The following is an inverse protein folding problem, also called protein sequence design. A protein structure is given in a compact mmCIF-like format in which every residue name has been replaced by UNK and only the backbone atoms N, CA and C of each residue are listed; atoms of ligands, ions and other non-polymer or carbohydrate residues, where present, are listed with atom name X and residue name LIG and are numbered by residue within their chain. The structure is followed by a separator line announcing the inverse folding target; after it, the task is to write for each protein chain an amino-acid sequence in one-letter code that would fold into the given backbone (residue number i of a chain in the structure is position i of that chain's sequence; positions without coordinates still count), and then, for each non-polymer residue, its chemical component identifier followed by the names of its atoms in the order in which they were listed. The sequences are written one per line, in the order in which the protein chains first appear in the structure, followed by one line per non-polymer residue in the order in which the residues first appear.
data_IF_682170963032
#
_entry.id   IF_682170963032
#
_cell.length_a   1.000
_cell.length_b   1.000
_cell.length_c   1.000
_cell.angle_alpha   90.00
_cell.angle_beta   90.00
_cell.angle_gamma   90.00
#
_symmetry.space_group_name_H-M   'P 1'
#
loop_
_entity.id
_entity.type
_entity.pdbx_description
1 polymer ?
#
# COMPACT_ATOMS: atom_id res chain seq x y z
N UNK A 1 -30.83 -7.03 -33.92
CA UNK A 1 -30.20 -5.93 -33.46
C UNK A 1 -28.40 -6.26 -33.62
N UNK A 2 -27.44 -5.70 -34.76
CA UNK A 2 -26.32 -6.12 -35.36
C UNK A 2 -25.60 -4.86 -33.94
N UNK A 3 -23.99 -5.37 -33.76
CA UNK A 3 -22.66 -5.15 -32.86
C UNK A 3 -23.25 -3.58 -32.89
N UNK A 4 -22.89 -3.45 -34.12
CA UNK A 4 -23.07 -1.80 -34.38
C UNK A 4 -23.86 -0.93 -34.11
N UNK A 5 -25.58 -1.29 -34.44
CA UNK A 5 -26.70 -0.75 -33.87
C UNK A 5 -26.97 -0.73 -32.36
N UNK A 6 -25.94 -1.57 -31.67
CA UNK A 6 -25.82 -1.73 -30.18
C UNK A 6 -24.75 -0.77 -29.75
N UNK A 7 -23.39 -0.68 -30.90
CA UNK A 7 -22.47 0.43 -30.05
C UNK A 7 -23.15 1.89 -30.38
N UNK A 8 -24.13 2.28 -31.32
CA UNK A 8 -24.30 3.34 -31.48
C UNK A 8 -25.31 3.66 -30.33
N UNK A 9 -26.40 3.01 -30.08
CA UNK A 9 -27.37 3.21 -29.08
C UNK A 9 -26.27 3.48 -28.02
N UNK A 10 -25.73 2.62 -27.49
CA UNK A 10 -25.01 3.10 -26.05
C UNK A 10 -24.62 4.14 -26.01
N UNK A 11 -23.33 5.26 -27.16
CA UNK A 11 -22.74 5.97 -27.54
C UNK A 11 -23.83 7.29 -27.14
N UNK A 12 -25.00 6.80 -27.81
CA UNK A 12 -25.96 7.83 -27.73
C UNK A 12 -26.47 7.99 -26.41
N UNK A 13 -27.01 6.91 -25.90
CA UNK A 13 -27.36 6.54 -24.30
C UNK A 13 -26.29 7.27 -23.53
N UNK A 14 -24.92 6.69 -23.60
CA UNK A 14 -24.11 7.19 -22.46
C UNK A 14 -23.83 8.92 -22.47
N UNK A 15 -23.99 9.18 -23.59
CA UNK A 15 -23.58 10.80 -24.04
C UNK A 15 -25.28 11.62 -23.62
N UNK A 16 -26.16 11.07 -23.85
CA UNK A 16 -27.11 11.86 -23.71
C UNK A 16 -27.93 11.61 -21.86
N UNK A 17 -26.88 11.30 -21.00
CA UNK A 17 -26.91 11.30 -19.65
C UNK A 17 -26.22 11.60 -18.77
N UNK A 18 -24.87 11.95 -19.94
CA UNK A 18 -23.72 12.09 -19.21
C UNK A 18 -22.96 11.52 -18.46
N UNK A 19 -22.64 9.81 -18.66
CA UNK A 19 -22.67 8.91 -17.61
C UNK A 19 -21.14 8.88 -16.84
N UNK A 20 -20.13 9.79 -18.35
CA UNK A 20 -18.54 9.80 -17.56
C UNK A 20 -18.76 11.06 -16.55
N UNK A 21 -19.19 11.90 -16.47
CA UNK A 21 -19.15 12.86 -15.59
C UNK A 21 -19.87 12.91 -14.44
N UNK A 22 -20.91 12.14 -14.56
CA UNK A 22 -21.20 11.41 -13.45
C UNK A 22 -20.48 10.53 -12.65
N UNK A 23 -20.25 9.63 -13.30
CA UNK A 23 -18.60 8.48 -12.75
C UNK A 23 -17.94 9.54 -12.03
N UNK A 24 -17.68 10.09 -12.73
CA UNK A 24 -16.13 11.15 -12.35
C UNK A 24 -16.73 12.28 -10.73
N UNK A 25 -18.27 12.68 -10.84
CA UNK A 25 -18.18 12.84 -9.81
C UNK A 25 -18.96 12.28 -8.76
N UNK A 26 -19.00 11.08 -8.92
CA UNK A 26 -19.63 10.17 -7.91
C UNK A 26 -18.03 10.10 -7.10
N UNK A 27 -17.10 9.87 -7.78
CA UNK A 27 -15.57 9.18 -7.67
C UNK A 27 -15.13 10.30 -6.64
N UNK A 28 -15.24 11.38 -7.45
CA UNK A 28 -14.41 12.92 -6.42
C UNK A 28 -15.25 12.76 -4.78
N UNK A 29 -16.50 12.53 -5.45
CA UNK A 29 -17.26 12.39 -3.90
C UNK A 29 -17.17 11.38 -2.50
N UNK A 30 -16.68 10.58 -3.33
CA UNK A 30 -16.31 9.07 -2.48
C UNK A 30 -14.76 9.43 -1.79
N UNK A 31 -13.55 9.93 -2.32
CA UNK A 31 -12.22 10.67 -2.05
C UNK A 31 -12.60 11.97 -1.04
N UNK A 32 -13.36 12.70 -1.76
CA UNK A 32 -13.68 13.94 -0.28
C UNK A 32 -14.47 13.31 0.95
N UNK A 33 -15.33 12.40 1.04
CA UNK A 33 -15.99 11.83 1.96
C UNK A 33 -15.02 11.16 2.67
N UNK A 34 -14.21 10.16 2.51
CA UNK A 34 -13.03 9.33 2.72
C UNK A 34 -11.20 10.77 3.27
N UNK A 35 -11.85 11.55 2.83
CA UNK A 35 -10.90 12.76 3.19
C UNK A 35 -9.18 12.33 4.72
N UNK A 36 -10.22 11.88 5.87
CA UNK A 36 -9.60 11.99 6.89
C UNK A 36 -9.55 11.00 7.03
N UNK A 37 -9.70 9.80 6.54
CA UNK A 37 -9.54 7.98 6.64
C UNK A 37 -7.87 8.28 5.87
N UNK A 38 -6.76 8.17 6.23
CA UNK A 38 -5.31 8.19 6.19
C UNK A 38 -5.29 6.26 5.44
N UNK A 39 -6.05 5.66 5.72
CA UNK A 39 -6.16 4.38 4.99
C UNK A 39 -6.93 3.80 4.28
N UNK A 40 -8.08 4.89 3.52
CA UNK A 40 -8.79 4.64 2.84
C UNK A 40 -7.91 4.23 0.78
N UNK A 41 -7.03 4.74 0.55
CA UNK A 41 -6.44 4.96 -0.43
C UNK A 41 -5.22 3.29 -0.28
N UNK A 42 -5.07 2.63 0.67
CA UNK A 42 -3.86 1.73 1.01
C UNK A 42 -2.31 2.46 0.72
N UNK A 43 -2.80 3.25 1.58
CA UNK A 43 -1.36 3.94 1.59
C UNK A 43 -1.32 5.58 0.68
N UNK A 44 -1.89 5.37 -0.95
CA UNK A 44 -1.69 6.24 -1.44
C UNK A 44 -2.17 7.53 -0.93
N UNK A 45 -1.79 8.56 -1.67
CA UNK A 45 -2.66 10.22 -1.42
C UNK A 45 -3.19 10.51 -2.65
N UNK A 46 -4.31 11.03 -2.64
CA UNK A 46 -5.26 11.50 -3.48
C UNK A 46 -4.60 12.60 -4.83
N UNK A 47 -3.68 12.54 -4.70
CA UNK A 47 -2.52 13.61 -5.47
C UNK A 47 -1.62 12.87 -6.48
N UNK A 48 -1.37 11.47 -5.98
CA UNK A 48 -1.02 10.50 -6.52
C UNK A 48 -1.46 9.74 -7.36
N UNK A 49 -2.66 9.78 -7.33
CA UNK A 49 -3.67 8.96 -8.00
C UNK A 49 -3.92 9.72 -9.11
N UNK A 50 -4.14 8.75 -10.47
CA UNK A 50 -4.58 9.54 -12.04
C UNK A 50 -5.52 8.91 -12.12
N UNK A 51 -6.66 9.31 -12.10
CA UNK A 51 -8.30 9.24 -12.57
C UNK A 51 -8.64 9.11 -14.33
N UNK A 52 -8.68 7.90 -15.25
CA UNK A 52 -8.62 8.17 -16.71
C UNK A 52 -9.86 7.08 -16.80
N UNK A 53 -10.79 7.54 -17.28
CA UNK A 53 -12.20 7.41 -18.23
C UNK A 53 -11.23 5.94 -19.20
N UNK A 54 -11.72 4.84 -18.68
CA UNK A 54 -11.24 3.38 -19.48
C UNK A 54 -12.50 2.97 -20.74
N UNK A 55 -13.70 3.06 -20.51
CA UNK A 55 -14.81 2.62 -20.72
C UNK A 55 -16.46 2.75 -20.61
N UNK A 56 -17.33 2.39 -21.30
CA UNK A 56 -18.34 2.05 -21.54
C UNK A 56 -18.69 0.47 -21.39
N UNK A 57 -19.28 -0.09 -20.78
CA UNK A 57 -19.72 -1.94 -20.99
C UNK A 57 -21.40 -2.10 -20.69
N UNK A 58 -21.40 -2.71 -21.78
CA UNK A 58 -23.00 -3.26 -21.35
C UNK A 58 -23.11 -4.49 -21.57
N UNK A 59 -23.91 -4.71 -20.20
CA UNK A 59 -23.90 -5.76 -20.06
C UNK A 59 -25.86 -6.41 -19.74
N UNK A 60 -26.13 -7.92 -20.08
CA UNK A 60 -27.33 -8.36 -20.26
C UNK A 60 -27.30 -8.75 -18.69
N UNK A 61 -27.69 -8.48 -17.49
CA UNK A 61 -27.54 -9.25 -16.47
C UNK A 61 -29.30 -10.54 -16.59
N UNK A 62 -28.68 -11.83 -17.16
CA UNK A 62 -30.11 -13.14 -17.58
C UNK A 62 -30.97 -12.85 -15.89
N UNK A 63 -30.27 -12.82 -14.77
CA UNK A 63 -30.71 -13.11 -13.58
C UNK A 63 -31.70 -12.13 -12.70
N UNK A 64 -31.02 -11.01 -13.72
CA UNK A 64 -32.12 -9.61 -12.82
C UNK A 64 -32.80 -9.22 -14.30
N UNK A 65 -32.81 -9.40 -15.57
CA UNK A 65 -33.61 -9.22 -16.80
C UNK A 65 -33.69 -7.85 -16.97
N UNK A 66 -32.59 -7.17 -16.57
CA UNK A 66 -32.37 -5.71 -17.12
C UNK A 66 -31.32 -5.45 -17.64
N UNK A 67 -30.70 -4.72 -18.84
CA UNK A 67 -29.38 -4.22 -19.20
C UNK A 67 -29.04 -3.00 -18.29
N UNK A 68 -27.71 -2.98 -17.92
CA UNK A 68 -27.03 -2.62 -17.41
C UNK A 68 -25.92 -1.76 -18.23
N UNK A 69 -25.35 -0.64 -18.07
CA UNK A 69 -24.64 0.23 -18.40
C UNK A 69 -23.27 0.38 -17.57
N UNK A 70 -21.94 -0.01 -17.53
CA UNK A 70 -21.26 0.20 -16.78
C UNK A 70 -20.29 0.90 -16.99
N UNK A 71 -19.96 2.12 -16.38
CA UNK A 71 -18.83 3.40 -16.47
C UNK A 71 -17.49 3.15 -15.84
N UNK A 72 -16.62 2.84 -16.41
CA UNK A 72 -15.45 2.19 -15.85
C UNK A 72 -14.20 4.00 -15.87
N UNK A 73 -14.20 3.85 -14.54
CA UNK A 73 -12.64 5.03 -14.12
C UNK A 73 -11.32 4.22 -13.54
N UNK A 74 -10.40 4.04 -14.63
CA UNK A 74 -9.23 3.40 -13.87
C UNK A 74 -8.30 4.72 -12.58
N UNK A 75 -7.55 3.55 -11.46
CA UNK A 75 -6.94 4.17 -11.14
C UNK A 75 -5.62 4.00 -11.41
N UNK A 76 -4.48 4.93 -11.55
CA UNK A 76 -3.45 4.46 -12.13
C UNK A 76 -2.35 5.87 -11.31
N UNK A 77 -1.11 5.07 -11.07
CA UNK A 77 -0.13 5.98 -10.83
C UNK A 77 1.07 5.93 -11.92
N UNK A 78 1.81 7.27 -11.78
CA UNK A 78 2.98 7.80 -13.08
C UNK A 78 3.63 6.27 -12.58
N UNK A 79 4.54 5.22 -13.43
CA UNK A 79 5.36 4.85 -13.57
C UNK A 79 6.64 5.07 -13.66
N UNK A 80 7.37 4.70 -12.76
CA UNK A 80 8.84 5.48 -12.53
C UNK A 80 10.09 4.66 -13.08
N UNK A 81 9.42 3.11 -13.18
CA UNK A 81 10.26 1.93 -13.54
C UNK A 81 10.43 1.43 -14.91
N UNK A 82 9.44 2.92 -15.72
CA UNK A 82 8.76 2.37 -17.18
C UNK A 82 8.91 0.22 -18.06
N UNK A 83 7.96 -0.06 -16.71
CA UNK A 83 7.74 -1.16 -16.72
C UNK A 83 6.51 -1.19 -17.44
N UNK A 84 5.06 -0.51 -17.34
CA UNK A 84 3.85 -0.44 -17.98
C UNK A 84 3.64 0.25 -18.70
N UNK A 85 2.96 -0.13 -20.04
CA UNK A 85 2.29 0.75 -21.44
C UNK A 85 2.04 2.16 -20.70
N UNK A 86 2.05 3.25 -21.74
CA UNK A 86 1.82 4.67 -20.87
C UNK A 86 2.74 5.28 -19.86
N UNK A 87 3.86 4.13 -19.63
CA UNK A 87 4.38 4.96 -18.32
C UNK A 87 2.84 5.42 -16.91
N UNK A 88 2.00 4.12 -16.85
CA UNK A 88 1.04 4.31 -15.86
C UNK A 88 0.94 3.30 -15.32
N UNK A 89 1.04 3.53 -14.12
CA UNK A 89 0.70 1.90 -13.01
C UNK A 89 -0.78 1.92 -12.69
N UNK A 90 -1.60 0.60 -13.26
CA UNK A 90 -2.62 0.70 -12.71
C UNK A 90 -2.78 -0.07 -11.55
N UNK A 91 -3.63 0.56 -10.27
CA UNK A 91 -3.88 0.59 -8.79
C UNK A 91 -5.14 -0.22 -8.27
N UNK A 92 -6.05 0.21 -9.04
CA UNK A 92 -7.29 -0.26 -9.11
C UNK A 92 -8.53 0.65 -10.33
N UNK A 93 -9.56 1.05 -9.70
CA UNK A 93 -10.57 0.90 -10.57
C UNK A 93 -11.87 1.70 -9.75
N UNK A 94 -12.55 2.89 -10.24
CA UNK A 94 -14.05 3.03 -9.96
C UNK A 94 -14.83 2.65 -10.93
N UNK A 95 -16.04 1.78 -10.68
CA UNK A 95 -17.53 1.83 -11.71
C UNK A 95 -18.76 2.04 -11.26
N UNK A 96 -19.35 2.48 -11.85
CA UNK A 96 -20.61 2.99 -11.71
C UNK A 96 -21.35 1.95 -12.59
N UNK A 97 -22.78 1.82 -12.05
CA UNK A 97 -23.80 1.16 -13.11
C UNK A 97 -25.44 1.75 -12.83
N UNK A 98 -25.33 2.17 -14.11
CA UNK A 98 -26.74 2.74 -14.45
C UNK A 98 -27.65 1.49 -15.21
N UNK A 99 -28.77 1.52 -15.12
CA UNK A 99 -29.34 0.81 -15.93
C UNK A 99 -29.98 1.90 -17.41
N UNK A 100 -30.95 1.88 -18.40
CA UNK A 100 -30.82 2.14 -19.58
C UNK A 100 -31.43 3.45 -19.84
N UNK A 101 -31.89 4.14 -18.80
CA UNK A 101 -32.75 5.42 -18.72
C UNK A 101 -31.74 6.55 -17.64
N UNK A 102 -30.53 5.80 -17.10
CA UNK A 102 -29.74 6.20 -16.49
C UNK A 102 -29.72 6.65 -15.02
N UNK A 103 -30.16 5.85 -14.61
CA UNK A 103 -30.59 5.69 -13.08
C UNK A 103 -29.74 4.92 -12.44
N UNK A 104 -29.15 5.36 -11.75
CA UNK A 104 -27.94 4.70 -10.72
C UNK A 104 -28.38 3.79 -10.39
N UNK A 105 -27.87 2.54 -9.97
CA UNK A 105 -28.33 1.19 -9.70
C UNK A 105 -27.11 0.98 -8.47
N UNK A 106 -25.92 1.04 -9.16
CA UNK A 106 -25.00 0.64 -7.89
C UNK A 106 -23.49 1.26 -8.00
N UNK A 107 -22.78 1.01 -7.14
CA UNK A 107 -20.96 1.50 -7.59
C UNK A 107 -20.14 0.90 -6.60
N UNK A 108 -19.04 0.84 -7.32
CA UNK A 108 -17.71 0.03 -5.92
C UNK A 108 -16.60 0.58 -6.79
N UNK A 109 -15.96 0.93 -5.71
CA UNK A 109 -14.63 1.76 -5.34
C UNK A 109 -13.21 0.61 -4.97
N UNK A 110 -12.73 0.42 -5.70
CA UNK A 110 -11.44 -0.81 -5.70
C UNK A 110 -9.83 -0.32 -5.92
N UNK A 111 -9.70 -0.46 -4.48
CA UNK A 111 -7.75 -0.19 -4.41
C UNK A 111 -7.30 -1.96 -4.31
N UNK A 112 -6.35 -2.26 -5.99
CA UNK A 112 -5.92 -3.65 -5.80
C UNK A 112 -4.63 -3.84 -5.53
N UNK A 113 -3.78 -2.44 -5.23
CA UNK A 113 -2.27 -3.12 -4.79
C UNK A 113 -2.43 -1.70 -3.46
N UNK A 114 -1.61 -2.51 -3.06
CA UNK A 114 -1.36 -1.20 -1.47
C UNK A 114 0.36 -0.63 -1.93
N UNK A 115 0.57 0.42 -1.38
CA UNK A 115 1.57 1.38 -1.98
C UNK A 115 2.89 0.58 -1.22
N UNK A 116 2.95 -0.20 -0.29
CA UNK A 116 3.55 -0.86 0.58
C UNK A 116 4.37 -2.36 0.52
N UNK A 117 4.05 -2.61 -0.98
CA UNK A 117 3.80 -4.24 -1.10
C UNK A 117 4.81 -4.91 -0.80
N UNK A 118 6.16 -4.15 -0.36
CA UNK A 118 7.02 -4.84 0.12
C UNK A 118 7.35 -5.24 1.67
N UNK A 119 6.17 -4.66 2.08
CA UNK A 119 5.97 -5.40 3.59
C UNK A 119 5.80 -7.08 3.33
N UNK A 120 5.54 -7.50 2.41
CA UNK A 120 5.46 -9.67 2.18
C UNK A 120 7.02 -9.79 3.04
N UNK A 121 7.83 -9.08 2.10
CA UNK A 121 9.25 -9.68 2.75
C UNK A 121 9.88 -9.47 3.78
N UNK A 122 9.74 -8.00 4.12
CA UNK A 122 10.45 -8.01 5.47
C UNK A 122 8.96 -8.86 6.79
N UNK A 123 7.92 -8.69 5.93
CA UNK A 123 7.45 -9.99 7.48
C UNK A 123 7.80 -11.12 7.33
N UNK A 124 8.02 -11.48 6.13
CA UNK A 124 8.90 -12.76 6.18
C UNK A 124 10.16 -12.99 6.72
N UNK A 125 10.79 -11.76 6.62
CA UNK A 125 12.08 -11.64 7.30
C UNK A 125 12.22 -11.69 8.76
N UNK A 126 11.16 -10.84 9.82
CA UNK A 126 10.82 -10.50 10.71
C UNK A 126 10.06 -12.09 11.08
N UNK A 127 9.30 -12.64 10.52
CA UNK A 127 8.61 -13.93 11.36
C UNK A 127 9.78 -15.16 11.49
N UNK A 128 10.75 -15.25 9.82
CA UNK A 128 12.08 -16.21 9.93
C UNK A 128 13.04 -16.10 11.11
N UNK A 129 13.20 -14.25 11.48
CA UNK A 129 14.06 -14.40 12.44
C UNK A 129 13.57 -14.84 13.99
N UNK A 130 12.54 -14.01 14.02
CA UNK A 130 11.62 -15.08 15.72
C UNK A 130 11.92 -16.06 15.89
N UNK A 131 11.81 -17.16 14.73
CA UNK A 131 11.86 -18.72 15.12
C UNK A 131 12.94 -19.06 15.28
N UNK A 132 14.29 -18.11 15.41
CA UNK A 132 15.74 -18.40 15.69
C UNK A 132 15.78 -17.46 17.19
N UNK A 133 14.75 -16.72 17.81
CA UNK A 133 15.00 -16.43 18.67
C UNK A 133 15.40 -16.88 19.97
N UNK A 134 16.46 -16.89 20.55
CA UNK A 134 16.71 -17.85 21.85
C UNK A 134 15.53 -17.48 23.00
N UNK A 135 15.17 -18.23 23.64
CA UNK A 135 13.21 -18.58 24.21
C UNK A 135 14.33 -17.55 26.00
N UNK A 136 15.27 -17.35 26.28
CA UNK A 136 16.28 -17.21 27.44
C UNK A 136 15.88 -15.67 27.36
N UNK A 137 15.96 -15.10 26.36
CA UNK A 137 16.21 -13.55 25.57
C UNK A 137 15.01 -12.88 26.07
N UNK A 138 13.69 -13.84 26.49
CA UNK A 138 12.08 -13.31 26.79
C UNK A 138 12.46 -13.28 28.30
N UNK A 139 12.99 -13.56 29.35
CA UNK A 139 13.63 -13.52 30.38
C UNK A 139 14.11 -11.39 30.84
N UNK A 140 12.66 -10.68 30.89
CA UNK A 140 13.06 -9.64 31.75
C UNK A 140 14.36 -8.86 32.01
N UNK A 141 14.96 -9.98 33.31
CA UNK A 141 16.57 -10.07 33.76
C UNK A 141 17.46 -10.55 32.60
N UNK A 142 17.52 -10.73 31.13
CA UNK A 142 18.53 -11.20 30.96
C UNK A 142 18.83 -10.29 29.72
N UNK A 143 20.02 -9.94 29.71
CA UNK A 143 20.96 -8.59 28.98
C UNK A 143 20.57 -8.48 27.65
N UNK A 144 19.90 -9.71 26.83
CA UNK A 144 19.34 -9.23 25.70
C UNK A 144 18.25 -9.21 25.40
N UNK A 145 17.05 -9.18 26.64
CA UNK A 145 16.02 -8.71 26.26
C UNK A 145 15.46 -6.93 26.27
N UNK A 146 16.06 -6.35 26.31
CA UNK A 146 16.06 -4.74 25.44
C UNK A 146 16.42 -5.20 24.00
N UNK A 147 17.07 -5.50 23.73
CA UNK A 147 17.53 -5.74 22.22
C UNK A 147 16.42 -6.42 21.50
N UNK A 148 15.88 -7.50 22.28
CA UNK A 148 14.61 -8.02 21.53
C UNK A 148 13.48 -7.13 21.67
N UNK A 149 13.14 -6.45 22.71
CA UNK A 149 11.96 -5.72 22.69
C UNK A 149 12.39 -5.01 21.52
N UNK A 150 13.16 -4.25 21.38
CA UNK A 150 13.54 -3.15 20.38
C UNK A 150 13.08 -3.68 18.55
N UNK A 151 13.64 -5.00 18.82
CA UNK A 151 13.40 -5.89 17.22
C UNK A 151 12.09 -5.89 17.07
N UNK A 152 11.60 -6.65 18.25
CA UNK A 152 9.82 -6.91 17.90
C UNK A 152 9.20 -5.51 17.92
N UNK A 153 9.28 -4.46 18.36
CA UNK A 153 8.64 -3.21 17.92
C UNK A 153 8.85 -2.61 17.10
N UNK A 154 10.37 -2.84 16.42
CA UNK A 154 10.15 -2.81 14.84
C UNK A 154 9.23 -3.17 14.01
N UNK A 155 9.33 -4.60 14.13
CA UNK A 155 8.29 -5.56 13.35
C UNK A 155 6.76 -5.06 13.58
N UNK A 156 6.23 -5.10 14.95
CA UNK A 156 4.89 -4.59 15.20
C UNK A 156 4.56 -3.32 14.76
N UNK A 157 5.56 -2.11 14.55
CA UNK A 157 5.11 -0.62 14.42
C UNK A 157 4.93 -0.65 13.06
N UNK A 158 6.10 -1.30 12.28
CA UNK A 158 6.32 -1.49 10.70
C UNK A 158 5.22 -2.13 10.48
N UNK A 159 4.33 -2.89 10.70
CA UNK A 159 3.06 -4.16 10.11
C UNK A 159 1.71 -3.15 10.63
N UNK A 160 2.19 -1.52 11.57
CA UNK A 160 0.87 -1.35 11.72
C UNK A 160 1.34 0.29 11.29
N UNK A 161 2.12 -0.21 9.94
CA UNK A 161 2.27 1.36 9.51
C UNK A 161 2.79 2.58 10.48
N UNK A 162 3.32 2.61 11.25
CA UNK A 162 3.49 3.62 12.60
C UNK A 162 5.39 3.44 11.97
N UNK A 163 5.76 4.01 10.84
CA UNK A 163 7.01 4.10 9.93
C UNK A 163 7.87 4.89 11.12
N UNK A 164 8.11 5.90 11.33
CA UNK A 164 8.16 6.92 12.41
C UNK A 164 8.67 6.48 13.82
N UNK A 165 7.98 5.52 14.40
CA UNK A 165 8.03 5.41 15.21
C UNK A 165 8.81 3.81 15.12
N UNK A 166 8.89 2.93 13.99
CA UNK A 166 9.79 1.42 13.70
C UNK A 166 11.09 2.12 13.09
N UNK A 167 10.92 3.49 12.66
CA UNK A 167 12.27 3.84 12.20
C UNK A 167 13.02 4.42 13.82
N UNK A 168 12.35 4.54 15.01
CA UNK A 168 13.06 5.34 15.97
C UNK A 168 13.58 3.96 16.79
N UNK A 169 12.96 2.75 16.55
CA UNK A 169 13.52 1.72 17.06
C UNK A 169 14.45 0.69 16.29
N UNK A 170 14.50 0.67 14.90
CA UNK A 170 15.66 0.72 14.53
C UNK A 170 17.10 1.56 14.85
N UNK A 171 16.82 3.21 15.26
CA UNK A 171 18.16 3.49 15.88
C UNK A 171 18.83 2.66 16.77
N UNK A 172 17.41 2.66 18.01
CA UNK A 172 17.77 2.39 19.10
C UNK A 172 18.29 0.53 19.31
N UNK A 173 18.34 -0.31 18.61
CA UNK A 173 18.52 -1.23 18.52
C UNK A 173 19.81 -1.39 18.11
N UNK A 174 20.34 -0.40 16.83
CA UNK A 174 21.70 -0.03 16.08
C UNK A 174 23.06 0.43 17.52
N UNK A 175 22.10 1.35 18.31
CA UNK A 175 22.98 1.78 19.34
C UNK A 175 22.81 0.86 21.07
N UNK A 176 22.10 0.37 20.23
CA UNK A 176 22.33 -0.57 21.34
C UNK A 176 23.26 -1.84 21.36
N UNK A 177 23.41 -2.24 19.86
CA UNK A 177 24.52 -3.23 19.46
C UNK A 177 25.90 -2.31 19.40
N UNK A 178 25.86 -1.40 19.64
CA UNK A 178 27.63 -0.10 19.79
C UNK A 178 27.87 -0.37 20.97
N UNK A 179 26.83 -0.90 22.20
CA UNK A 179 27.11 -0.86 23.65
C UNK A 179 27.44 -2.07 24.35
N UNK A 180 26.91 -3.61 23.74
CA UNK A 180 27.05 -5.04 23.97
C UNK A 180 28.18 -5.67 22.97
N UNK A 181 29.33 -6.08 23.34
CA UNK A 181 29.86 -7.13 22.45
C UNK A 181 29.12 -8.32 21.65
N UNK A 182 29.08 -8.54 20.49
CA UNK A 182 28.16 -9.60 19.19
C UNK A 182 28.61 -10.85 19.72
N UNK A 183 30.03 -11.27 21.04
CA UNK A 183 30.07 -12.74 21.67
C UNK A 183 28.92 -12.97 23.01
N UNK A 184 28.26 -11.75 23.42
CA UNK A 184 26.95 -12.12 24.07
C UNK A 184 25.48 -12.25 23.36
N UNK A 185 25.65 -12.59 21.83
CA UNK A 185 24.26 -12.71 21.44
C UNK A 185 24.87 -14.09 20.75
N UNK A 186 23.08 -15.11 20.34
CA UNK A 186 22.86 -16.14 19.52
C UNK A 186 23.75 -15.71 17.95
N UNK A 187 24.78 -16.31 17.19
CA UNK A 187 25.07 -15.75 16.28
C UNK A 187 24.05 -15.78 15.34
N UNK A 188 23.01 -16.73 15.19
CA UNK A 188 22.26 -16.94 13.97
C UNK A 188 21.60 -16.13 14.25
N UNK A 189 20.74 -15.94 15.26
CA UNK A 189 19.67 -14.62 15.41
C UNK A 189 20.37 -13.31 15.63
N UNK A 190 21.62 -12.81 15.85
CA UNK A 190 22.38 -11.72 15.81
C UNK A 190 22.41 -10.89 13.99
N UNK A 191 22.86 -12.28 13.56
CA UNK A 191 23.01 -12.16 11.84
C UNK A 191 21.83 -11.33 11.45
N UNK A 192 20.67 -12.74 11.59
CA UNK A 192 19.35 -12.27 11.22
C UNK A 192 18.81 -10.73 11.57
N UNK A 193 18.88 -10.34 12.72
CA UNK A 193 18.84 -9.12 13.10
C UNK A 193 19.24 -8.48 12.72
N UNK A 194 20.32 -7.91 12.43
CA UNK A 194 21.16 -7.12 11.74
C UNK A 194 20.96 -6.80 10.41
N UNK A 195 20.82 -8.04 9.53
CA UNK A 195 19.81 -8.08 8.37
C UNK A 195 18.57 -7.57 8.09
N UNK A 196 17.85 -7.57 9.41
CA UNK A 196 16.42 -6.90 9.26
C UNK A 196 16.23 -5.76 9.57
N UNK A 197 17.27 -5.10 10.62
CA UNK A 197 17.45 -3.77 10.74
C UNK A 197 17.75 -2.98 9.58
N UNK A 198 18.56 -3.71 8.73
CA UNK A 198 19.19 -3.21 7.69
C UNK A 198 18.19 -3.50 6.26
N UNK A 199 17.28 -3.99 6.43
CA UNK A 199 16.25 -3.86 5.60
C UNK A 199 15.40 -2.97 5.37
N UNK A 200 14.60 -2.92 6.88
CA UNK A 200 14.18 -2.07 7.35
C UNK A 200 14.68 -0.58 7.38
N UNK A 201 15.74 -0.27 7.80
CA UNK A 201 16.09 1.56 7.88
C UNK A 201 16.18 1.52 5.84
N UNK A 202 17.04 0.89 5.28
CA UNK A 202 17.02 0.77 3.68
C UNK A 202 15.23 1.28 3.48
N UNK A 203 14.61 0.28 3.70
CA UNK A 203 13.09 0.26 3.03
C UNK A 203 12.58 1.85 3.58
N UNK A 204 12.73 2.01 5.18
CA UNK A 204 11.93 3.50 5.50
C UNK A 204 12.37 4.31 4.88
N UNK A 205 13.70 4.36 4.76
CA UNK A 205 14.69 5.76 3.74
C UNK A 205 14.29 6.11 2.84
N UNK A 206 14.23 4.67 1.22
CA UNK A 206 14.07 5.24 0.25
C UNK A 206 12.54 5.40 -0.22
N UNK A 207 11.75 4.70 0.38
CA UNK A 207 10.28 5.40 0.62
C UNK A 207 9.80 6.63 1.22
N UNK A 208 10.99 7.16 2.00
CA UNK A 208 10.24 8.93 2.81
C UNK A 208 9.44 8.68 3.74
N UNK A 209 9.28 7.22 4.28
CA UNK A 209 8.48 6.63 5.46
C UNK A 209 8.89 7.89 6.80
N UNK A 210 10.13 8.27 6.88
CA UNK A 210 10.25 8.97 8.16
C UNK A 210 10.42 10.24 7.94
N UNK A 211 10.78 11.26 9.27
CA UNK A 211 11.74 12.66 9.08
C UNK A 211 12.75 12.46 8.29
N UNK A 212 13.08 13.33 8.04
CA UNK A 212 14.93 14.37 7.31
C UNK A 212 15.68 13.81 8.48
N UNK A 213 15.40 14.09 9.66
CA UNK A 213 16.23 14.05 10.79
C UNK A 213 16.25 12.47 11.12
N UNK A 214 15.11 12.10 11.51
CA UNK A 214 15.91 10.20 11.02
C UNK A 214 16.31 9.55 10.18
N UNK A 215 15.92 10.08 9.45
CA UNK A 215 16.78 9.51 7.98
C UNK A 215 18.56 9.95 7.91
N UNK A 216 18.68 11.27 8.67
CA UNK A 216 20.41 11.14 8.51
C UNK A 216 20.59 9.92 9.84
N UNK A 217 20.11 10.65 10.83
CA UNK A 217 20.76 9.53 12.12
C UNK A 217 20.43 8.20 11.30
N UNK A 218 19.89 7.55 10.96
CA UNK A 218 19.96 6.17 10.48
C UNK A 218 20.92 5.79 9.23
N UNK A 219 21.60 6.84 8.78
CA UNK A 219 22.73 7.13 7.12
C UNK A 219 23.72 6.94 8.15
N UNK A 220 23.91 7.98 9.61
CA UNK A 220 25.35 8.10 10.19
C UNK A 220 25.32 6.43 10.66
N UNK A 221 24.60 6.12 11.23
CA UNK A 221 25.07 4.82 11.98
C UNK A 221 25.42 3.73 10.80
N UNK A 222 25.56 3.71 9.32
CA UNK A 222 25.61 2.78 8.70
C UNK A 222 27.41 2.49 8.45
N UNK A 223 27.99 3.86 8.78
CA UNK A 223 29.56 4.32 8.22
C UNK A 223 30.33 3.07 9.29
N UNK A 224 29.82 2.82 10.80
CA UNK A 224 30.52 2.48 11.52
C UNK A 224 30.46 0.57 11.71
N UNK A 225 30.11 -0.26 10.92
CA UNK A 225 29.57 -1.50 11.43
C UNK A 225 29.81 -2.50 9.92
#
# INVERSE_FOLDING_TARGET
MTDQELEILLKRKCNAFDLKQIAFNCLLQIFKDNSNNNDFLNGYTENEIKTIFERFEYQIDRRIGSAIIRTRIGLYLDDRDNVWLDNIEPIGYYELETDFNGEILDDWFVIEKEKYVSDIEIISHFQSMNQKLPPEYLRRNHIQYEFVAYISLVGTLFISKQFEGAGRFVKRAYSYLETISDNKFDKDYLKSSKRFLKLMSKYLVTNNLISESLKQELIENKNEG
#
